data_IF_320493489133
#
_entry.id   IF_320493489133
#
_cell.length_a   1.000
_cell.length_b   1.000
_cell.length_c   1.000
_cell.angle_alpha   90.00
_cell.angle_beta   90.00
_cell.angle_gamma   90.00
#
_symmetry.space_group_name_H-M   'P 1'
#
loop_
_entity.id
_entity.type
_entity.pdbx_description
1 polymer ?
#
# COMPACT_ATOMS: atom_id res chain seq x y z
N UNK A 1 -34.25 43.39 13.51
CA UNK A 1 -33.19 42.45 13.41
C UNK A 1 -32.07 42.63 14.88
N UNK A 2 -32.46 44.40 15.51
CA UNK A 2 -31.19 44.63 16.38
C UNK A 2 -31.30 43.46 17.93
N UNK A 3 -32.73 43.22 17.77
CA UNK A 3 -33.65 42.92 19.46
C UNK A 3 -33.01 41.64 19.43
N UNK A 4 -33.10 40.16 18.08
CA UNK A 4 -33.14 39.27 18.30
C UNK A 4 -31.44 38.40 18.74
N UNK A 5 -30.43 39.60 18.13
CA UNK A 5 -29.07 39.45 18.19
C UNK A 5 -28.71 39.78 19.64
N UNK A 6 -29.69 40.33 20.01
CA UNK A 6 -29.53 41.01 21.59
C UNK A 6 -29.87 40.10 22.66
N UNK A 7 -31.37 39.15 22.08
CA UNK A 7 -31.90 38.11 23.10
C UNK A 7 -30.55 36.67 23.07
N UNK A 8 -30.03 36.52 21.87
CA UNK A 8 -29.06 35.72 21.96
C UNK A 8 -27.40 35.94 22.20
N UNK A 9 -27.23 37.64 22.82
CA UNK A 9 -26.46 37.55 23.38
C UNK A 9 -26.10 37.65 25.19
N UNK A 10 -27.78 38.02 25.19
CA UNK A 10 -28.55 37.98 26.91
C UNK A 10 -28.59 36.03 26.72
N UNK A 11 -28.58 35.26 26.47
CA UNK A 11 -28.56 33.94 26.57
C UNK A 11 -29.90 33.69 26.80
N UNK A 12 -31.14 34.23 26.27
CA UNK A 12 -32.13 33.66 26.56
C UNK A 12 -32.58 33.11 25.76
N UNK A 13 -32.20 31.99 25.33
CA UNK A 13 -31.99 31.18 24.56
C UNK A 13 -31.87 29.56 25.76
N UNK A 14 -30.92 29.59 27.08
CA UNK A 14 -30.33 28.86 28.11
C UNK A 14 -31.50 29.15 29.19
N UNK A 15 -32.50 30.47 29.16
CA UNK A 15 -33.04 30.66 30.31
C UNK A 15 -35.00 30.94 29.80
N UNK A 16 -35.01 30.73 28.72
CA UNK A 16 -36.49 30.86 28.46
C UNK A 16 -37.32 29.58 28.80
N UNK A 17 -38.41 29.41 28.73
CA UNK A 17 -39.41 28.53 28.44
C UNK A 17 -39.18 26.76 28.20
N UNK A 18 -38.54 27.10 26.63
CA UNK A 18 -37.48 26.42 25.80
C UNK A 18 -35.90 26.04 26.47
N UNK A 19 -35.78 26.03 27.58
CA UNK A 19 -34.51 26.06 27.76
C UNK A 19 -33.70 24.65 27.78
N UNK A 20 -35.15 23.32 28.30
CA UNK A 20 -34.43 22.41 28.63
C UNK A 20 -34.29 21.45 27.03
N UNK A 21 -34.55 21.81 26.46
CA UNK A 21 -34.28 21.57 24.71
C UNK A 21 -32.96 22.17 24.25
N UNK A 22 -32.79 23.18 24.49
CA UNK A 22 -31.14 23.91 23.81
C UNK A 22 -30.39 23.37 24.73
N UNK A 23 -30.63 23.10 25.84
CA UNK A 23 -29.57 22.30 26.69
C UNK A 23 -28.84 21.02 25.74
N UNK A 24 -30.08 20.57 25.53
CA UNK A 24 -29.89 18.70 25.51
C UNK A 24 -28.97 19.08 24.01
N UNK A 25 -29.68 19.82 23.03
CA UNK A 25 -28.91 19.91 21.67
C UNK A 25 -27.50 20.85 21.76
N UNK A 26 -27.04 21.68 23.11
CA UNK A 26 -25.75 21.60 22.81
C UNK A 26 -24.59 20.50 23.83
N UNK A 27 -25.87 19.64 24.23
CA UNK A 27 -24.60 18.32 24.76
C UNK A 27 -24.58 17.35 23.58
N UNK A 28 -25.84 17.54 22.63
CA UNK A 28 -25.50 16.55 21.12
C UNK A 28 -24.38 16.82 20.80
N UNK A 29 -24.46 18.53 20.44
CA UNK A 29 -23.37 18.98 19.36
C UNK A 29 -22.09 18.63 20.20
N UNK A 30 -21.80 19.03 21.28
CA UNK A 30 -21.12 18.76 22.20
C UNK A 30 -19.95 17.34 21.60
N UNK A 31 -21.16 16.25 22.29
CA UNK A 31 -20.45 15.09 22.16
C UNK A 31 -20.49 14.88 20.75
N UNK A 32 -21.33 15.38 19.48
CA UNK A 32 -20.93 15.15 18.16
C UNK A 32 -19.40 15.07 17.38
N UNK A 33 -19.47 16.64 18.33
CA UNK A 33 -17.54 17.25 18.17
C UNK A 33 -16.49 16.64 18.50
N UNK A 34 -16.86 15.58 20.08
CA UNK A 34 -16.47 14.95 20.47
C UNK A 34 -15.56 13.76 19.47
N UNK A 35 -16.93 13.39 19.64
CA UNK A 35 -16.68 11.84 18.94
C UNK A 35 -15.77 12.11 17.05
N UNK A 36 -16.05 12.97 16.85
CA UNK A 36 -15.06 13.92 15.29
C UNK A 36 -13.78 13.58 15.88
N UNK A 37 -13.77 14.67 16.32
CA UNK A 37 -12.44 14.78 17.17
C UNK A 37 -11.53 13.48 17.24
N UNK A 38 -11.93 12.50 18.12
CA UNK A 38 -11.95 11.14 18.39
C UNK A 38 -11.64 9.77 17.27
N UNK A 39 -12.29 10.05 15.71
CA UNK A 39 -12.59 9.91 14.61
C UNK A 39 -11.29 9.90 13.79
N UNK A 40 -11.20 11.57 14.14
CA UNK A 40 -10.22 11.99 13.49
C UNK A 40 -8.51 11.64 13.60
N UNK A 41 -8.04 11.32 15.08
CA UNK A 41 -6.96 11.14 15.66
C UNK A 41 -6.75 9.16 15.24
N UNK A 42 -8.23 8.95 15.23
CA UNK A 42 -7.86 7.19 14.86
C UNK A 42 -7.57 7.19 13.56
N UNK A 43 -7.61 8.00 12.35
CA UNK A 43 -7.88 8.03 11.41
C UNK A 43 -5.95 8.46 10.92
N UNK A 44 -5.60 8.85 11.63
CA UNK A 44 -4.23 9.45 11.57
C UNK A 44 -3.09 8.72 11.92
N UNK A 45 -3.33 7.35 12.94
CA UNK A 45 -2.69 6.39 13.36
C UNK A 45 -2.37 5.83 12.57
N UNK A 46 -4.26 5.13 11.38
CA UNK A 46 -3.93 4.57 10.49
C UNK A 46 -3.13 4.76 9.42
N UNK A 47 -2.92 5.94 8.71
CA UNK A 47 -2.47 6.91 7.91
C UNK A 47 -0.33 6.68 8.25
N UNK A 48 -0.07 6.67 9.65
CA UNK A 48 1.09 6.08 9.80
C UNK A 48 1.44 4.57 9.73
N UNK A 49 0.58 4.03 9.55
CA UNK A 49 0.36 2.72 9.98
C UNK A 49 0.64 2.04 8.64
N UNK A 50 0.12 3.10 7.30
CA UNK A 50 -0.06 2.45 6.07
C UNK A 50 1.43 2.76 5.18
N UNK A 51 1.74 3.67 5.57
CA UNK A 51 2.58 4.53 5.14
C UNK A 51 4.32 3.70 5.84
N UNK A 52 4.25 3.10 7.00
CA UNK A 52 5.33 2.03 7.41
C UNK A 52 4.70 0.40 6.59
N UNK A 53 3.70 -0.18 6.57
CA UNK A 53 3.76 -0.94 5.55
C UNK A 53 3.75 -0.87 4.10
N UNK A 54 3.61 0.38 3.66
CA UNK A 54 4.06 0.44 2.22
C UNK A 54 5.18 0.16 2.00
N UNK A 55 6.61 0.77 3.01
CA UNK A 55 8.02 0.94 2.47
C UNK A 55 8.08 -0.95 3.15
N UNK A 56 7.73 -1.44 3.86
CA UNK A 56 7.95 -2.46 4.13
C UNK A 56 7.61 -3.71 2.64
N UNK A 57 6.25 -3.32 2.08
CA UNK A 57 6.41 -4.11 0.69
C UNK A 57 6.75 -3.60 -0.25
N UNK A 58 7.52 -2.27 -0.10
CA UNK A 58 8.18 -1.54 -1.30
C UNK A 58 9.58 -2.68 -0.85
N UNK A 59 10.03 -2.87 0.21
CA UNK A 59 11.71 -3.55 0.61
C UNK A 59 10.94 -4.97 0.31
N UNK A 60 10.23 -5.34 0.29
CA UNK A 60 9.99 -7.27 0.03
C UNK A 60 10.14 -7.31 -1.30
N UNK A 61 9.50 -6.09 -2.13
CA UNK A 61 9.60 -6.47 -3.45
C UNK A 61 10.75 -5.90 -4.66
N UNK A 62 11.71 -5.16 -3.85
CA UNK A 62 13.11 -5.17 -3.94
C UNK A 62 14.14 -6.33 -4.11
N UNK A 63 13.79 -6.70 -3.05
CA UNK A 63 14.42 -8.44 -2.19
C UNK A 63 13.74 -9.08 -3.14
N UNK A 64 12.80 -9.24 -4.05
CA UNK A 64 12.02 -10.12 -5.17
C UNK A 64 12.84 -9.62 -6.21
N UNK A 65 13.03 -8.88 -6.92
CA UNK A 65 13.50 -8.23 -8.31
C UNK A 65 14.92 -8.67 -8.16
N UNK A 66 16.24 -8.44 -7.33
CA UNK A 66 17.13 -9.22 -7.02
C UNK A 66 17.60 -10.39 -6.80
N UNK A 67 16.94 -11.48 -6.11
CA UNK A 67 16.34 -12.68 -6.23
C UNK A 67 15.96 -12.92 -7.33
N UNK A 68 15.40 -12.31 -8.05
CA UNK A 68 14.65 -12.79 -9.82
C UNK A 68 15.81 -12.88 -10.68
N UNK A 69 16.34 -11.40 -10.82
CA UNK A 69 17.75 -10.92 -11.30
C UNK A 69 18.69 -11.70 -11.22
N UNK A 70 19.38 -12.13 -10.04
CA UNK A 70 20.18 -13.15 -10.00
C UNK A 70 19.95 -14.43 -10.61
N UNK A 71 18.58 -14.84 -10.48
CA UNK A 71 18.49 -16.47 -11.22
C UNK A 71 18.29 -16.18 -12.77
N UNK A 72 18.30 -15.02 -13.49
CA UNK A 72 17.92 -14.63 -14.86
C UNK A 72 19.47 -14.59 -15.13
N UNK A 73 20.43 -13.50 -14.58
CA UNK A 73 21.88 -13.58 -14.79
C UNK A 73 22.28 -15.61 -14.86
N UNK A 74 21.95 -16.55 -14.04
CA UNK A 74 22.26 -17.35 -13.86
C UNK A 74 22.11 -18.62 -14.94
N UNK A 75 20.83 -17.89 -15.59
CA UNK A 75 20.33 -18.71 -17.18
C UNK A 75 21.07 -17.64 -18.18
N UNK A 76 21.72 -17.35 -17.78
CA UNK A 76 22.27 -16.58 -19.16
C UNK A 76 23.36 -17.69 -19.89
N UNK A 77 22.78 -17.89 -21.87
CA UNK A 77 23.86 -18.65 -22.35
C UNK A 77 25.97 -18.33 -21.72
N UNK A 78 26.21 -17.33 -21.62
CA UNK A 78 27.20 -16.45 -21.41
C UNK A 78 27.54 -16.98 -20.11
N UNK A 79 26.82 -17.24 -18.94
CA UNK A 79 27.54 -17.45 -17.57
C UNK A 79 27.39 -19.04 -17.84
N UNK A 80 26.33 -19.77 -18.55
CA UNK A 80 26.62 -21.03 -18.34
C UNK A 80 27.79 -21.79 -19.09
N UNK A 81 28.13 -20.85 -19.93
CA UNK A 81 29.61 -21.21 -20.81
C UNK A 81 30.96 -21.30 -20.18
N UNK A 82 30.37 -20.19 -19.20
CA UNK A 82 31.70 -19.94 -18.33
C UNK A 82 31.73 -20.74 -17.48
N UNK A 83 30.54 -21.27 -16.63
CA UNK A 83 30.55 -22.24 -15.63
C UNK A 83 31.62 -23.47 -15.92
N UNK A 84 30.72 -24.12 -17.80
CA UNK A 84 30.85 -25.59 -17.89
C UNK A 84 32.24 -25.50 -18.74
N UNK A 85 33.03 -24.60 -18.72
CA UNK A 85 34.18 -24.37 -19.89
C UNK A 85 35.35 -25.06 -18.53
N UNK A 86 34.87 -25.30 -17.36
CA UNK A 86 35.96 -25.59 -16.11
C UNK A 86 36.32 -27.02 -16.32
N UNK A 87 34.65 -28.12 -16.98
CA UNK A 87 34.04 -29.41 -17.34
C UNK A 87 35.14 -29.65 -18.42
N UNK A 88 35.47 -29.06 -19.66
CA UNK A 88 35.87 -28.81 -21.04
C UNK A 88 34.52 -29.02 -21.99
N UNK A 89 33.35 -28.58 -21.65
CA UNK A 89 32.38 -28.25 -22.15
C UNK A 89 32.37 -27.38 -23.37
N UNK A 90 31.91 -27.12 -24.44
CA UNK A 90 32.52 -26.38 -25.26
C UNK A 90 30.99 -26.49 -26.10
N UNK A 91 30.46 -25.63 -27.02
CA UNK A 91 29.19 -25.36 -27.88
C UNK A 91 29.98 -25.65 -29.21
N UNK A 92 29.35 -26.27 -30.12
CA UNK A 92 29.73 -27.43 -31.09
C UNK A 92 29.53 -26.24 -32.46
N UNK A 93 30.43 -26.19 -32.77
CA UNK A 93 30.77 -24.90 -34.16
C UNK A 93 30.11 -25.88 -35.39
N UNK A 94 29.83 -27.08 -35.17
CA UNK A 94 29.27 -27.53 -36.37
C UNK A 94 27.19 -27.99 -36.10
N UNK A 95 26.67 -28.14 -37.33
CA UNK A 95 25.38 -28.30 -36.95
C UNK A 95 25.73 -29.82 -36.71
N UNK A 96 24.59 -30.02 -35.39
CA UNK A 96 23.88 -31.63 -35.75
C UNK A 96 23.84 -32.17 -36.85
N UNK A 97 24.41 -33.46 -37.24
CA UNK A 97 23.69 -34.40 -38.67
C UNK A 97 22.35 -34.57 -38.15
N UNK A 98 21.44 -34.77 -39.13
CA UNK A 98 20.40 -35.51 -39.16
C UNK A 98 20.64 -37.22 -39.54
N UNK A 99 20.82 -38.06 -39.00
CA UNK A 99 20.89 -39.42 -39.11
C UNK A 99 19.43 -39.87 -39.89
N UNK A 100 19.30 -40.11 -41.40
CA UNK A 100 18.23 -40.31 -41.62
C UNK A 100 18.25 -42.46 -42.51
N UNK A 101 18.02 -43.11 -41.35
CA UNK A 101 18.26 -44.66 -41.82
C UNK A 101 17.08 -44.57 -42.77
N UNK A 102 17.83 -45.04 -44.34
CA UNK A 102 17.21 -45.47 -45.43
C UNK A 102 17.06 -47.07 -45.29
N UNK A 103 15.55 -47.10 -45.20
CA UNK A 103 15.20 -48.65 -45.33
C UNK A 103 15.99 -49.28 -46.42
N UNK A 104 16.03 -50.13 -46.16
CA UNK A 104 16.43 -51.11 -47.68
C UNK A 104 15.16 -51.80 -48.11
N UNK A 105 14.52 -51.04 -49.53
CA UNK A 105 14.25 -51.76 -50.37
C UNK A 105 13.06 -50.53 -51.19
#
# INVERSE_FOLDING_TARGET
MRKGLLDILKGKFLVSGDAPKNWIFIIFTSFLAAVMIASSHGADSKVHQIAALNEEVKELRSEFIDGQTDVQKLKLESEILKTVSNDGLFPSETPPHKIRVKSAE
#
